data_IF_144822638841
#
_entry.id   IF_144822638841
#
_cell.length_a   1.000
_cell.length_b   1.000
_cell.length_c   1.000
_cell.angle_alpha   90.00
_cell.angle_beta   90.00
_cell.angle_gamma   90.00
#
_symmetry.space_group_name_H-M   'P 1'
#
loop_
_entity.id
_entity.type
_entity.pdbx_description
1 polymer ?
#
# COMPACT_ATOMS: atom_id res chain seq x y z
N UNK A 1 -6.97 23.02 -14.75
CA UNK A 1 -7.10 21.84 -13.56
C UNK A 1 -6.35 22.01 -12.33
N UNK A 2 -6.96 21.50 -11.09
CA UNK A 2 -5.81 21.67 -9.92
C UNK A 2 -5.70 20.79 -9.55
N UNK A 3 -4.44 20.38 -9.63
CA UNK A 3 -3.53 19.33 -9.35
C UNK A 3 -3.95 18.50 -8.43
N UNK A 4 -3.88 17.01 -7.51
CA UNK A 4 -5.13 16.43 -7.49
C UNK A 4 -3.54 16.14 -5.82
N UNK A 5 -4.07 16.80 -4.70
CA UNK A 5 -3.28 16.32 -3.57
C UNK A 5 -3.65 14.96 -3.74
N UNK A 6 -1.83 14.50 -2.80
CA UNK A 6 -1.74 13.12 -2.64
C UNK A 6 -1.40 13.00 -0.97
N UNK A 7 -1.91 11.80 -0.60
CA UNK A 7 -1.89 11.28 0.65
C UNK A 7 -1.04 9.96 0.82
N UNK A 8 0.38 9.81 1.28
CA UNK A 8 0.91 9.11 1.55
C UNK A 8 0.78 8.53 2.67
N UNK A 9 0.50 7.02 2.97
CA UNK A 9 0.45 6.23 4.39
C UNK A 9 1.68 5.61 4.28
N UNK A 10 1.98 5.85 5.31
CA UNK A 10 2.99 4.57 5.92
C UNK A 10 3.45 3.95 7.40
N UNK A 11 2.83 2.69 6.84
CA UNK A 11 2.55 2.32 8.52
C UNK A 11 4.37 1.62 8.58
N UNK A 12 4.16 2.00 10.29
CA UNK A 12 5.62 1.67 10.60
C UNK A 12 5.22 0.53 11.98
N UNK A 13 6.35 0.05 12.06
CA UNK A 13 6.61 -0.84 13.85
C UNK A 13 7.76 -1.24 14.09
N UNK A 14 8.68 -0.58 15.19
CA UNK A 14 9.66 -1.10 14.86
C UNK A 14 11.06 -0.70 13.82
N UNK A 15 10.92 0.78 13.56
CA UNK A 15 11.34 0.86 12.41
C UNK A 15 12.54 2.12 12.84
N UNK A 16 12.55 2.48 13.86
CA UNK A 16 13.74 3.39 14.79
C UNK A 16 14.91 3.73 13.66
N UNK A 17 15.61 2.36 13.36
CA UNK A 17 17.17 1.98 13.00
C UNK A 17 16.63 2.48 11.40
N UNK A 18 15.89 2.08 10.71
CA UNK A 18 16.05 1.75 9.22
C UNK A 18 14.91 2.73 8.44
N UNK A 19 14.33 3.59 8.88
CA UNK A 19 13.49 4.52 8.19
C UNK A 19 14.32 5.79 8.03
N UNK A 20 14.76 6.12 6.68
CA UNK A 20 15.25 7.39 5.89
C UNK A 20 14.40 8.67 6.43
N UNK A 21 14.89 9.24 7.46
CA UNK A 21 14.33 10.71 7.57
C UNK A 21 14.79 11.44 5.94
N UNK A 22 15.69 11.72 5.29
CA UNK A 22 16.15 12.90 4.72
C UNK A 22 14.88 12.17 3.49
N UNK A 23 14.72 10.92 3.03
CA UNK A 23 13.85 10.51 1.98
C UNK A 23 12.45 10.75 2.14
N UNK A 24 12.03 10.67 3.78
CA UNK A 24 10.72 11.27 3.69
C UNK A 24 10.33 12.79 3.53
N UNK A 25 11.14 13.28 3.84
CA UNK A 25 11.54 14.74 3.93
C UNK A 25 11.36 15.50 2.54
N UNK A 26 12.28 14.70 1.54
CA UNK A 26 12.22 14.78 0.42
C UNK A 26 10.89 14.29 -0.30
N UNK A 27 10.10 13.24 -0.13
CA UNK A 27 9.14 12.73 -0.95
C UNK A 27 8.28 14.39 -0.55
N UNK A 28 7.91 14.49 0.28
CA UNK A 28 6.78 15.59 0.19
C UNK A 28 6.85 16.64 -0.50
N UNK A 29 8.20 17.16 -1.01
CA UNK A 29 8.58 17.84 -2.26
C UNK A 29 8.46 17.54 -3.43
N UNK A 30 8.86 16.19 -3.55
CA UNK A 30 9.25 15.65 -4.65
C UNK A 30 7.70 15.45 -5.38
N UNK A 31 6.90 14.92 -4.37
CA UNK A 31 5.17 14.85 -4.76
C UNK A 31 4.17 16.09 -4.77
N UNK A 32 4.49 17.22 -4.43
CA UNK A 32 3.76 18.01 -4.19
C UNK A 32 2.47 18.10 -5.16
N UNK A 33 1.41 18.89 -4.59
CA UNK A 33 0.76 19.14 -3.22
C UNK A 33 0.83 17.89 -2.65
N UNK A 34 1.55 17.23 -1.85
CA UNK A 34 1.44 16.34 -0.65
C UNK A 34 1.64 15.99 0.56
N UNK A 35 1.04 14.93 0.87
CA UNK A 35 1.38 14.93 2.95
C UNK A 35 1.56 13.05 3.05
N UNK A 36 2.48 13.36 4.29
CA UNK A 36 2.63 11.51 4.33
C UNK A 36 1.92 11.15 5.70
N UNK A 37 1.33 10.49 6.13
CA UNK A 37 0.53 10.15 7.66
C UNK A 37 1.52 8.81 7.42
N UNK A 38 1.91 8.87 8.92
CA UNK A 38 2.55 7.86 9.32
C UNK A 38 1.67 6.99 10.14
N UNK A 39 1.85 5.93 10.47
CA UNK A 39 0.89 5.16 11.25
C UNK A 39 1.88 4.29 11.99
N UNK A 40 2.09 4.58 13.34
CA UNK A 40 2.80 3.61 14.21
C UNK A 40 1.90 2.61 14.77
N UNK A 41 2.57 1.61 14.57
CA UNK A 41 1.58 0.24 15.09
C UNK A 41 1.84 -0.23 16.43
N UNK A 42 2.19 0.30 17.34
CA UNK A 42 2.55 0.51 18.80
C UNK A 42 4.01 -0.15 18.73
N UNK A 43 5.07 0.08 18.16
CA UNK A 43 6.36 0.91 18.13
C UNK A 43 6.96 0.35 19.76
N UNK A 44 7.89 -0.30 20.02
CA UNK A 44 8.36 -0.49 21.32
C UNK A 44 9.95 -0.03 21.43
N UNK A 45 10.05 0.38 20.49
CA UNK A 45 11.85 1.50 20.13
C UNK A 45 11.42 2.73 20.04
N UNK A 46 12.09 3.35 19.59
CA UNK A 46 12.63 5.11 19.07
C UNK A 46 11.18 5.01 18.03
N UNK A 47 10.85 4.48 17.34
CA UNK A 47 10.60 4.53 16.16
C UNK A 47 8.83 6.02 16.21
N UNK A 48 8.35 5.84 17.62
CA UNK A 48 7.38 7.01 17.51
C UNK A 48 7.83 8.21 18.20
N UNK A 49 8.58 8.58 18.59
CA UNK A 49 9.89 9.90 18.96
C UNK A 49 10.12 10.43 17.57
N UNK A 50 10.94 9.11 16.47
CA UNK A 50 11.34 9.40 15.68
C UNK A 50 10.38 10.38 14.59
N UNK A 51 9.02 9.60 14.12
CA UNK A 51 8.04 10.10 13.43
C UNK A 51 7.50 11.53 14.05
N UNK A 52 7.23 11.72 15.08
CA UNK A 52 6.97 13.14 16.14
C UNK A 52 8.04 13.87 15.49
N UNK A 53 9.46 13.71 15.59
CA UNK A 53 10.24 14.94 15.04
C UNK A 53 10.15 15.25 13.11
N UNK A 54 9.58 14.04 12.63
CA UNK A 54 9.18 14.23 11.22
C UNK A 54 8.03 15.06 11.49
N UNK A 55 7.04 14.86 11.94
CA UNK A 55 5.81 16.04 11.83
C UNK A 55 6.05 17.48 12.59
N UNK A 56 7.18 17.11 13.12
CA UNK A 56 7.86 18.89 13.71
C UNK A 56 8.37 19.39 12.43
N UNK A 57 9.27 19.29 12.01
CA UNK A 57 10.17 19.02 10.83
C UNK A 57 9.09 19.72 9.50
N UNK A 58 7.95 19.20 9.44
CA UNK A 58 7.35 19.33 8.16
C UNK A 58 5.74 19.38 9.00
N UNK A 59 5.41 20.66 9.64
CA UNK A 59 3.48 20.81 10.16
C UNK A 59 2.97 20.98 8.76
N UNK A 60 2.10 20.30 8.73
CA UNK A 60 0.93 20.35 7.62
C UNK A 60 0.70 19.41 6.78
N UNK A 61 2.26 18.88 6.76
CA UNK A 61 2.39 18.03 5.31
C UNK A 61 2.29 16.55 6.08
N UNK A 62 3.17 16.44 7.30
CA UNK A 62 3.46 15.39 8.13
C UNK A 62 2.51 14.82 9.24
N UNK A 63 1.81 14.17 9.44
CA UNK A 63 1.09 13.49 10.41
C UNK A 63 1.46 11.70 11.06
N UNK A 64 0.97 11.87 12.17
CA UNK A 64 1.69 10.90 12.73
C UNK A 64 0.20 10.24 13.68
N UNK A 65 -0.04 8.81 13.64
CA UNK A 65 -1.57 8.63 13.97
C UNK A 65 -0.61 7.35 14.78
N UNK A 66 -0.83 7.57 16.17
CA UNK A 66 -0.09 6.09 16.74
C UNK A 66 -1.34 5.35 17.45
N UNK A 67 -1.10 3.80 17.28
CA UNK A 67 -2.22 2.57 17.57
C UNK A 67 -1.71 3.02 19.03
N UNK A 68 -2.57 2.24 20.29
CA UNK A 68 -2.63 1.76 21.47
C UNK A 68 -1.87 0.34 21.24
N UNK A 69 -1.83 -0.31 20.09
CA UNK A 69 -1.07 -1.79 20.23
C UNK A 69 -0.98 -1.95 19.39
N UNK A 70 0.09 -3.32 18.67
CA UNK A 70 0.41 -3.65 17.10
C UNK A 70 -1.06 -4.26 17.01
N UNK A 71 -1.15 -4.11 15.75
CA UNK A 71 -2.69 -4.08 14.90
C UNK A 71 -2.61 -5.29 13.86
N UNK A 72 -0.82 -4.70 13.39
CA UNK A 72 -0.76 -5.34 11.99
C UNK A 72 -0.99 -4.22 11.24
N UNK A 73 0.46 -4.54 9.80
CA UNK A 73 -0.10 -3.71 8.79
C UNK A 73 -0.59 -3.32 7.75
N UNK A 74 -1.86 -4.42 8.24
CA UNK A 74 -3.31 -4.42 7.39
C UNK A 74 -4.34 -3.26 8.22
N UNK A 75 -4.12 -3.38 9.60
CA UNK A 75 -5.00 -2.35 10.27
C UNK A 75 -4.58 -0.95 9.79
N UNK A 76 -2.83 -0.75 10.54
CA UNK A 76 -2.58 0.52 10.38
C UNK A 76 -2.25 1.02 9.04
N UNK A 77 -2.30 0.28 8.02
CA UNK A 77 -2.69 0.97 6.39
C UNK A 77 -3.98 1.53 6.25
N UNK A 78 -5.38 0.06 7.03
CA UNK A 78 -6.41 0.68 7.14
C UNK A 78 -7.07 2.00 7.52
N UNK A 79 -6.35 2.57 8.70
CA UNK A 79 -6.54 3.72 9.87
C UNK A 79 -6.01 5.01 9.30
N UNK A 80 -4.67 4.53 8.44
CA UNK A 80 -3.99 5.98 7.81
C UNK A 80 -4.93 6.12 6.47
N UNK A 81 -5.56 5.14 5.70
CA UNK A 81 -6.19 5.34 4.31
C UNK A 81 -7.64 6.66 4.92
N UNK A 82 -7.75 5.72 6.36
CA UNK A 82 -9.15 6.41 6.77
C UNK A 82 -8.64 7.90 7.32
N UNK A 83 -8.02 8.29 8.01
CA UNK A 83 -7.46 9.66 8.03
C UNK A 83 -7.49 10.69 6.87
N UNK A 84 -6.33 9.40 6.12
CA UNK A 84 -5.97 10.64 4.38
C UNK A 84 -7.65 10.86 3.61
N UNK A 85 -8.85 9.61 4.04
CA UNK A 85 -10.24 10.40 3.55
C UNK A 85 -10.63 10.89 4.52
N UNK A 86 -10.69 11.62 5.61
CA UNK A 86 -10.91 12.58 6.26
C UNK A 86 -10.23 13.96 6.09
N UNK A 87 -8.72 13.87 5.09
CA UNK A 87 -8.71 15.02 4.59
C UNK A 87 -8.83 15.38 3.23
N UNK A 88 -7.67 16.76 2.40
CA UNK A 88 -8.09 17.05 1.32
C UNK A 88 -7.61 16.15 0.16
N UNK A 89 -7.39 15.09 0.36
CA UNK A 89 -6.23 14.07 -0.34
C UNK A 89 -7.21 13.72 -1.55
N UNK A 90 -6.95 14.08 -3.05
CA UNK A 90 -8.00 13.38 -3.92
C UNK A 90 -7.38 11.51 -4.70
N UNK A 91 -5.77 11.43 -4.20
CA UNK A 91 -5.63 10.39 -4.47
C UNK A 91 -4.71 9.97 -3.18
N UNK A 92 -4.63 8.50 -2.53
CA UNK A 92 -4.57 8.35 -1.30
C UNK A 92 -3.55 6.96 -1.76
N UNK A 93 -2.70 6.88 -1.24
CA UNK A 93 -1.28 5.91 -1.52
C UNK A 93 -1.08 5.38 -0.27
N UNK A 94 -0.73 3.88 -0.50
CA UNK A 94 0.48 3.90 0.81
C UNK A 94 1.91 2.78 0.31
N UNK A 95 2.92 3.30 1.16
CA UNK A 95 4.35 2.58 0.58
C UNK A 95 4.87 1.74 1.86
N UNK A 96 5.79 1.11 2.05
CA UNK A 96 5.98 0.78 2.88
C UNK A 96 7.54 1.52 3.85
N UNK A 97 7.80 1.44 5.00
CA UNK A 97 8.61 2.83 5.59
C UNK A 97 9.98 2.33 5.43
N UNK A 98 10.50 1.09 4.68
CA UNK A 98 11.89 0.68 4.13
C UNK A 98 12.14 1.58 2.94
N UNK A 99 11.50 2.24 1.89
CA UNK A 99 11.26 2.95 1.44
C UNK A 99 11.99 2.13 -0.01
N UNK A 100 11.72 0.43 -0.14
CA UNK A 100 12.14 -0.15 -1.40
C UNK A 100 11.63 0.39 -3.09
N UNK A 101 10.27 0.78 -2.82
CA UNK A 101 10.45 1.77 -3.73
C UNK A 101 10.84 3.03 -3.57
N UNK A 102 11.72 3.64 -4.08
CA UNK A 102 12.75 4.59 -3.73
C UNK A 102 11.47 5.73 -4.01
N UNK A 103 12.10 7.08 -3.65
CA UNK A 103 10.98 8.71 -3.51
C UNK A 103 11.13 8.91 -5.17
N UNK A 104 12.03 8.93 -6.02
CA UNK A 104 11.76 9.24 -7.98
C UNK A 104 10.71 8.05 -8.16
N UNK A 105 10.81 6.97 -7.92
CA UNK A 105 9.57 6.10 -8.69
C UNK A 105 8.24 5.96 -7.98
N UNK A 106 8.12 6.89 -6.91
CA UNK A 106 7.04 7.28 -5.93
C UNK A 106 6.19 8.55 -6.85
N UNK A 107 7.05 9.46 -7.18
CA UNK A 107 7.16 10.29 -8.08
C UNK A 107 6.63 10.52 -9.32
N UNK A 108 7.15 9.51 -9.85
CA UNK A 108 6.65 8.57 -11.41
C UNK A 108 5.28 7.99 -11.03
N UNK A 109 4.93 7.19 -9.77
CA UNK A 109 3.22 6.85 -9.96
C UNK A 109 2.73 7.90 -9.67
N UNK A 110 2.80 9.01 -8.98
CA UNK A 110 2.27 9.46 -8.57
C UNK A 110 1.71 10.47 -9.96
N UNK A 111 2.33 11.16 -10.84
CA UNK A 111 2.11 11.65 -12.21
C UNK A 111 1.35 11.16 -13.02
N UNK A 112 2.01 9.53 -13.37
CA UNK A 112 1.01 8.65 -13.88
C UNK A 112 -0.54 8.44 -13.26
N UNK A 113 -0.75 8.58 -12.18
CA UNK A 113 -2.20 8.66 -11.58
C UNK A 113 -2.94 10.02 -11.54
N UNK A 114 -2.29 11.02 -11.96
CA UNK A 114 -2.74 12.00 -11.87
C UNK A 114 -2.88 12.37 -13.48
N UNK A 115 -2.15 11.96 -14.32
CA UNK A 115 -2.43 12.22 -15.51
C UNK A 115 -3.64 11.26 -16.32
N UNK A 116 -3.58 9.90 -15.76
CA UNK A 116 -4.45 9.29 -15.90
C UNK A 116 -6.24 9.41 -15.51
N UNK A 117 -7.14 8.39 -16.39
CA UNK A 117 -8.14 8.13 -15.25
C UNK A 117 -8.37 7.19 -14.57
N UNK A 118 -7.23 6.49 -14.16
CA UNK A 118 -7.24 5.63 -13.16
C UNK A 118 -7.74 5.56 -11.63
N UNK A 119 -8.20 4.73 -11.33
CA UNK A 119 -8.90 4.56 -9.60
C UNK A 119 -8.04 3.76 -8.26
N UNK A 120 -7.14 3.20 -9.43
CA UNK A 120 -6.21 1.79 -8.90
C UNK A 120 -4.96 1.75 -9.68
N UNK A 121 -3.84 2.36 -9.12
CA UNK A 121 -2.57 2.29 -9.71
C UNK A 121 -1.45 1.00 -8.58
N UNK A 122 -0.87 0.12 -8.83
CA UNK A 122 -0.67 -0.50 -8.15
C UNK A 122 0.92 -0.82 -8.97
N UNK A 123 2.36 -0.65 -8.04
CA UNK A 123 3.15 -0.61 -8.39
C UNK A 123 3.55 -2.35 -8.69
N UNK A 124 4.13 -2.88 -9.42
CA UNK A 124 4.71 -4.18 -9.68
C UNK A 124 6.24 -4.82 -10.11
N UNK A 125 6.73 -5.28 -9.29
CA UNK A 125 8.05 -5.43 -9.38
C UNK A 125 8.45 -6.67 -9.78
N UNK A 126 8.08 -6.80 -11.60
CA UNK A 126 8.14 -7.39 -12.53
C UNK A 126 9.85 -7.36 -12.83
N UNK A 127 10.46 -8.43 -13.25
CA UNK A 127 11.77 -8.20 -13.42
C UNK A 127 12.08 -8.13 -15.23
N UNK A 128 11.46 -7.07 -15.94
CA UNK A 128 11.92 -6.77 -17.37
C UNK A 128 13.63 -6.17 -17.63
N UNK A 129 13.37 -6.76 -18.73
CA UNK A 129 14.97 -6.16 -19.34
C UNK A 129 14.89 -4.21 -19.45
N UNK A 130 15.79 -3.91 -18.79
CA UNK A 130 15.91 -1.90 -18.61
C UNK A 130 15.35 -2.19 -17.25
N UNK A 131 15.01 -2.82 -16.55
CA UNK A 131 14.60 -2.55 -15.21
C UNK A 131 15.89 -2.91 -14.13
N UNK A 132 15.89 -1.96 -13.08
CA UNK A 132 16.55 -2.49 -11.87
C UNK A 132 15.75 -3.09 -10.47
N UNK A 133 15.06 -4.44 -10.35
CA UNK A 133 14.37 -4.78 -9.65
C UNK A 133 15.18 -6.14 -8.87
N UNK A 134 15.86 -5.49 -7.92
CA UNK A 134 17.22 -6.18 -6.58
C UNK A 134 16.11 -7.24 -5.96
N UNK A 135 16.27 -8.71 -6.24
CA UNK A 135 14.94 -9.58 -5.78
C UNK A 135 15.62 -11.28 -5.57
N UNK A 136 15.68 -11.58 -4.50
CA UNK A 136 16.19 -13.33 -3.88
C UNK A 136 15.46 -13.83 -5.08
N UNK A 137 15.95 -14.97 -5.41
CA UNK A 137 15.23 -15.98 -6.15
C UNK A 137 14.24 -16.66 -5.28
N UNK A 138 14.28 -16.96 -4.54
CA UNK A 138 13.61 -17.90 -3.48
C UNK A 138 12.06 -16.64 -3.39
N UNK A 139 12.15 -15.37 -3.18
CA UNK A 139 10.81 -14.14 -3.38
C UNK A 139 9.89 -14.40 -4.33
N UNK A 140 11.06 -14.64 -5.05
CA UNK A 140 10.33 -14.40 -6.83
C UNK A 140 8.96 -15.37 -7.45
N UNK A 141 9.70 -16.90 -7.00
CA UNK A 141 9.20 -17.85 -7.49
C UNK A 141 7.75 -17.85 -6.02
N UNK A 142 8.13 -18.25 -4.56
CA UNK A 142 7.38 -17.77 -4.06
C UNK A 142 6.26 -16.81 -4.17
N UNK A 143 6.18 -15.42 -4.42
CA UNK A 143 5.51 -14.62 -4.57
C UNK A 143 5.07 -14.71 -5.97
N UNK A 144 5.20 -15.74 -7.26
CA UNK A 144 4.61 -15.99 -8.63
C UNK A 144 3.63 -16.91 -8.01
N UNK A 145 3.83 -18.10 -6.96
CA UNK A 145 2.71 -18.88 -7.15
C UNK A 145 1.74 -17.82 -6.24
N UNK A 146 1.85 -17.04 -5.10
CA UNK A 146 1.00 -15.97 -4.45
C UNK A 146 0.12 -15.45 -5.79
N UNK A 147 1.08 -14.73 -6.22
CA UNK A 147 0.23 -13.72 -7.35
C UNK A 147 -1.13 -14.76 -8.20
N UNK A 148 -0.77 -15.61 -8.64
CA UNK A 148 -1.25 -16.66 -9.38
C UNK A 148 -2.73 -17.12 -8.72
N UNK A 149 -2.34 -17.52 -7.31
CA UNK A 149 -3.59 -17.71 -6.58
C UNK A 149 -4.41 -16.49 -6.30
N UNK A 150 -3.84 -15.26 -5.81
CA UNK A 150 -4.15 -14.06 -5.63
C UNK A 150 -5.43 -13.88 -7.27
N UNK A 151 -4.68 -13.57 -7.74
CA UNK A 151 -5.25 -13.64 -9.48
C UNK A 151 -6.73 -14.07 -9.66
N UNK A 152 -6.17 -16.05 -9.42
CA UNK A 152 -7.41 -16.76 -9.59
C UNK A 152 -8.85 -16.24 -8.72
N UNK A 153 -8.42 -15.80 -7.26
CA UNK A 153 -8.89 -15.86 -6.42
C UNK A 153 -10.05 -14.55 -6.96
N UNK A 154 -9.30 -13.65 -7.08
CA UNK A 154 -10.12 -12.30 -7.80
C UNK A 154 -10.91 -11.95 -8.78
N UNK A 155 -10.31 -13.10 -9.59
CA UNK A 155 -10.89 -13.22 -11.24
C UNK A 155 -9.87 -11.69 -11.69
N UNK A 156 -9.40 -11.31 -11.33
CA UNK A 156 -8.37 -10.17 -12.09
C UNK A 156 -6.94 -10.54 -11.89
N UNK A 157 -6.42 -10.26 -13.50
CA UNK A 157 -5.56 -10.29 -14.13
C UNK A 157 -4.62 -9.62 -13.58
N UNK A 158 -4.26 -9.53 -11.80
CA UNK A 158 -3.16 -8.80 -11.46
C UNK A 158 -1.82 -10.14 -11.03
N UNK A 159 -0.40 -9.29 -11.41
CA UNK A 159 1.00 -10.22 -11.32
C UNK A 159 1.72 -9.93 -10.03
N UNK A 160 1.43 -8.63 -9.12
CA UNK A 160 1.96 -8.16 -8.04
C UNK A 160 1.36 -7.23 -6.93
N UNK A 161 0.38 -8.14 -6.12
CA UNK A 161 -0.79 -7.62 -4.92
C UNK A 161 0.23 -7.23 -4.01
N UNK A 162 1.28 -7.39 -3.68
CA UNK A 162 2.11 -7.61 -2.79
C UNK A 162 3.02 -6.05 -2.56
N UNK A 163 3.08 -5.77 -3.50
CA UNK A 163 3.64 -4.44 -3.94
C UNK A 163 3.86 -3.36 -2.79
N UNK A 164 4.42 -2.96 -1.91
CA UNK A 164 4.86 -1.88 -1.11
C UNK A 164 4.45 -0.51 -1.91
N UNK A 165 4.06 0.11 -2.48
CA UNK A 165 3.88 0.92 -3.93
C UNK A 165 2.37 0.61 -4.30
N UNK A 166 1.31 2.00 -3.83
CA UNK A 166 -0.17 1.44 -4.48
C UNK A 166 -0.80 2.87 -4.04
N UNK A 167 -1.72 3.39 -5.42
CA UNK A 167 -2.08 4.83 -5.39
C UNK A 167 -3.31 4.48 -5.72
N UNK A 168 -4.85 4.96 -4.57
CA UNK A 168 -6.37 5.10 -5.22
C UNK A 168 -6.70 6.17 -5.10
N UNK A 169 -7.84 6.39 -6.03
CA UNK A 169 -8.48 7.54 -6.20
C UNK A 169 -9.49 7.74 -5.25
N UNK A 170 -9.63 8.77 -4.84
CA UNK A 170 -10.72 8.92 -3.39
C UNK A 170 -12.27 8.27 -4.14
N UNK A 171 -12.71 7.64 -4.01
CA UNK A 171 -13.84 7.17 -4.31
C UNK A 171 -15.14 6.75 -3.11
N UNK A 172 -16.31 6.75 -3.83
CA UNK A 172 -16.76 5.92 -2.50
C UNK A 172 -16.95 3.97 -2.49
N UNK A 173 -16.37 3.43 -3.21
CA UNK A 173 -16.05 2.38 -3.30
C UNK A 173 -14.21 1.85 -2.30
N UNK A 174 -13.80 2.89 -2.42
CA UNK A 174 -12.19 3.09 -1.20
C UNK A 174 -12.79 3.15 -0.12
N UNK A 175 -14.24 4.28 0.37
CA UNK A 175 -14.64 4.24 1.32
C UNK A 175 -15.26 3.29 1.98
N UNK A 176 -16.18 2.72 1.01
CA UNK A 176 -16.60 1.80 1.73
C UNK A 176 -15.93 0.31 1.94
N UNK A 177 -14.66 0.05 0.95
CA UNK A 177 -13.83 -0.71 1.30
C UNK A 177 -12.93 -0.75 2.34
N UNK A 178 -12.84 0.05 2.95
CA UNK A 178 -12.11 0.31 4.26
C UNK A 178 -12.79 0.70 5.61
N UNK A 179 -14.27 0.43 5.43
CA UNK A 179 -15.36 0.83 6.49
C UNK A 179 -15.10 -0.16 7.51
N UNK A 180 -14.79 -1.59 7.29
CA UNK A 180 -14.72 -2.58 7.94
C UNK A 180 -13.10 -2.84 8.01
N UNK A 181 -13.05 -3.49 9.26
CA UNK A 181 -11.44 -3.82 9.19
C UNK A 181 -10.99 -5.34 8.33
N UNK A 182 -10.04 -5.41 8.26
CA UNK A 182 -9.63 -6.62 7.19
C UNK A 182 -9.48 -7.79 7.90
N UNK A 183 -9.86 -8.88 6.86
CA UNK A 183 -9.67 -10.29 7.76
C UNK A 183 -8.70 -10.90 8.24
N UNK A 184 -8.08 -10.13 6.50
CA UNK A 184 -6.30 -10.98 6.72
C UNK A 184 -5.30 -10.10 7.12
N UNK A 185 -4.68 -10.69 7.67
CA UNK A 185 -3.40 -9.64 7.93
C UNK A 185 -2.37 -9.10 7.21
N UNK A 186 -1.90 -10.27 6.29
CA UNK A 186 -0.77 -10.59 5.35
C UNK A 186 -1.48 -10.35 3.91
N UNK A 187 -2.76 -10.70 3.61
CA UNK A 187 -3.39 -10.75 2.31
C UNK A 187 -4.11 -9.63 2.05
N UNK A 188 -4.00 -8.58 3.27
CA UNK A 188 -5.20 -7.54 3.22
C UNK A 188 -5.43 -6.52 1.94
N UNK A 189 -3.78 -6.66 0.78
CA UNK A 189 -4.27 -5.88 -0.56
C UNK A 189 -4.87 -7.11 -1.33
N UNK A 190 -4.86 -8.62 -1.24
CA UNK A 190 -6.15 -8.91 -1.80
C UNK A 190 -7.51 -8.68 -1.77
N UNK A 191 -7.27 -8.66 -0.29
CA UNK A 191 -8.72 -8.38 0.24
C UNK A 191 -9.46 -6.65 -0.31
N UNK A 192 -8.33 -5.63 -0.21
CA UNK A 192 -8.56 -4.14 -0.56
C UNK A 192 -9.01 -4.67 -1.85
N UNK A 193 -8.69 -5.35 -2.72
CA UNK A 193 -8.38 -5.07 -4.25
C UNK A 193 -9.76 -5.86 -4.80
N UNK A 194 -10.51 -6.67 -3.54
CA UNK A 194 -12.03 -7.80 -4.25
C UNK A 194 -12.97 -6.92 -3.67
N UNK A 195 -12.59 -6.08 -2.65
CA UNK A 195 -14.03 -5.37 -1.70
C UNK A 195 -13.93 -4.14 -3.08
N UNK A 196 -12.78 -3.02 -4.09
CA UNK A 196 -12.94 -2.56 -4.82
C UNK A 196 -13.72 -2.86 -6.07
N UNK A 197 -13.51 -4.35 -6.15
CA UNK A 197 -13.79 -5.11 -7.27
C UNK A 197 -15.37 -5.41 -7.46
N UNK A 198 -15.80 -5.87 -5.64
CA UNK A 198 -17.08 -6.21 -5.70
C UNK A 198 -17.84 -5.55 -3.84
N UNK A 199 -17.84 -4.03 -4.47
CA UNK A 199 -18.34 -3.52 -2.85
C UNK A 199 -19.79 -3.77 -2.74
N UNK A 200 -19.94 -3.38 -1.42
CA UNK A 200 -21.39 -3.39 -1.19
C UNK A 200 -22.06 -2.86 -1.90
N UNK A 201 -24.02 -3.73 -1.69
CA UNK A 201 -24.63 -2.74 -2.22
C UNK A 201 -25.11 -1.51 -2.39
N UNK A 202 -25.43 -0.76 -3.27
CA UNK A 202 -25.57 0.54 -3.44
C UNK A 202 -24.29 1.75 -3.70
N UNK A 203 -22.67 0.71 -3.53
CA UNK A 203 -21.75 1.18 -4.25
C UNK A 203 -21.10 0.49 -5.23
N UNK A 204 -20.95 1.79 -6.39
CA UNK A 204 -20.16 1.43 -7.85
C UNK A 204 -18.60 0.37 -7.35
N UNK A 205 -18.53 -0.78 -8.18
CA UNK A 205 -17.45 -1.22 -8.18
C UNK A 205 -16.65 -0.43 -9.01
N UNK A 206 -15.31 -0.66 -9.11
CA UNK A 206 -14.51 0.15 -9.65
C UNK A 206 -13.71 -1.07 -11.24
N UNK A 207 -14.25 -0.60 -12.00
CA UNK A 207 -14.19 -1.23 -13.49
C UNK A 207 -12.57 -1.87 -13.51
N UNK A 208 -12.44 -2.59 -13.59
CA UNK A 208 -11.41 -3.50 -14.40
C UNK A 208 -10.21 -2.37 -15.23
N UNK A 209 -11.14 -2.00 -16.29
CA UNK A 209 -10.22 -0.94 -16.81
C UNK A 209 -9.63 0.65 -16.09
N UNK A 210 -10.21 0.71 -15.40
CA UNK A 210 -9.80 1.82 -14.57
C UNK A 210 -8.32 1.43 -13.23
N UNK A 211 -8.29 -0.22 -13.27
CA UNK A 211 -7.27 -0.62 -12.59
C UNK A 211 -5.63 -1.03 -12.99
N UNK A 212 -4.67 -1.12 -12.72
CA UNK A 212 -3.42 -0.21 -13.80
C UNK A 212 -2.35 -0.96 -12.87
N UNK A 213 -1.76 -1.99 -13.26
CA UNK A 213 -0.61 -2.33 -12.69
C UNK A 213 0.87 -1.95 -13.64
N UNK A 214 1.37 -1.02 -12.75
CA UNK A 214 2.68 -0.19 -13.13
C UNK A 214 3.85 -0.88 -13.12
N UNK A 215 4.69 -1.97 -13.67
CA UNK A 215 6.14 -2.23 -13.64
C UNK A 215 7.05 -1.29 -13.15
N UNK A 216 7.27 -1.12 -11.92
CA UNK A 216 8.52 -0.53 -11.26
C UNK A 216 9.64 -0.76 -12.28
N UNK A 217 10.18 0.68 -12.15
CA UNK A 217 11.98 0.64 -12.84
C UNK A 217 12.72 0.26 -12.04
N UNK A 218 12.87 0.66 -10.77
CA UNK A 218 13.71 0.72 -9.40
C UNK A 218 12.79 0.30 -8.14
N UNK A 219 13.74 -1.21 -7.76
CA UNK A 219 13.18 -1.66 -6.47
C UNK A 219 14.30 -2.62 -5.74
N UNK A 220 14.36 -2.42 -4.78
CA UNK A 220 15.30 -2.61 -3.96
C UNK A 220 15.23 -3.76 -2.55
N UNK A 221 15.35 -5.14 -2.24
CA UNK A 221 15.46 -5.62 -1.12
C UNK A 221 16.29 -5.11 -0.42
N UNK A 222 15.18 -4.43 0.89
CA UNK A 222 16.16 -4.03 2.09
C UNK A 222 16.31 -4.55 3.07
N UNK A 223 17.86 -5.36 3.54
CA UNK A 223 17.99 -5.80 4.55
C UNK A 223 16.64 -5.60 5.92
N UNK A 224 16.38 -6.55 6.76
CA UNK A 224 15.98 -6.78 7.76
C UNK A 224 14.31 -6.76 7.54
N UNK A 225 13.98 -7.46 6.38
CA UNK A 225 12.71 -7.52 6.18
C UNK A 225 12.42 -8.75 7.43
N UNK A 226 11.02 -8.68 7.78
CA UNK A 226 10.44 -9.32 8.92
C UNK A 226 9.45 -10.97 8.44
N UNK A 227 9.61 -10.76 7.19
CA UNK A 227 8.98 -11.54 6.31
C UNK A 227 9.15 -13.15 6.90
N UNK A 228 8.53 -14.12 7.76
CA UNK A 228 8.76 -15.38 8.46
C UNK A 228 8.15 -16.51 6.60
N UNK A 229 8.78 -17.66 6.52
CA UNK A 229 7.94 -18.75 5.96
C UNK A 229 6.68 -18.81 6.44
N UNK A 230 6.28 -19.09 7.95
CA UNK A 230 4.99 -19.41 8.07
C UNK A 230 4.40 -18.24 7.77
N UNK A 231 4.35 -16.97 7.64
CA UNK A 231 3.46 -15.97 6.89
C UNK A 231 2.78 -16.40 5.76
N UNK A 232 4.16 -16.94 4.86
CA UNK A 232 3.17 -17.35 3.82
C UNK A 232 2.20 -18.48 3.17
N UNK A 233 2.29 -18.85 4.15
CA UNK A 233 1.76 -20.38 4.28
C UNK A 233 -0.13 -20.05 4.87
N UNK A 234 0.14 -19.25 5.79
CA UNK A 234 -1.09 -18.32 6.17
C UNK A 234 -1.39 -17.39 5.28
N UNK A 235 -0.87 -16.81 4.97
CA UNK A 235 -1.24 -16.01 3.30
C UNK A 235 -1.88 -16.63 2.32
N UNK A 236 -1.65 -18.24 2.14
CA UNK A 236 -2.30 -18.79 1.36
C UNK A 236 -3.57 -19.73 1.67
N UNK A 237 -3.54 -19.67 3.37
CA UNK A 237 -4.79 -20.10 3.51
C UNK A 237 -5.87 -18.97 3.79
N UNK A 238 -5.81 -17.88 4.01
CA UNK A 238 -6.50 -16.87 4.10
C UNK A 238 -7.00 -16.07 2.53
N UNK A 239 -6.08 -16.57 1.46
CA UNK A 239 -6.58 -16.30 -0.14
C UNK A 239 -7.67 -17.34 -0.19
N UNK A 240 -7.58 -18.63 0.11
CA UNK A 240 -9.00 -19.66 -0.04
C UNK A 240 -9.85 -19.46 0.67
N UNK A 241 -9.45 -18.63 1.75
CA UNK A 241 -10.74 -18.70 2.67
C UNK A 241 -11.42 -16.87 1.92
N UNK A 242 -10.44 -16.44 1.26
CA UNK A 242 -11.33 -15.39 0.31
C UNK A 242 -11.94 -15.64 -0.43
N UNK A 243 -11.24 -16.65 -1.21
CA UNK A 243 -12.44 -17.01 -2.66
C UNK A 243 -13.08 -17.61 -2.27
N UNK A 244 -13.30 -18.67 -1.28
CA UNK A 244 -14.47 -18.95 -1.04
C UNK A 244 -15.74 -17.90 -0.57
N UNK A 245 -15.22 -16.97 0.46
CA UNK A 245 -16.16 -15.58 0.65
C UNK A 245 -16.78 -15.17 -0.88
N UNK A 246 -15.74 -14.73 -1.46
CA UNK A 246 -16.69 -13.88 -2.84
C UNK A 246 -16.55 -14.91 -3.87
N UNK A 247 -16.95 -16.54 -4.13
CA UNK A 247 -17.50 -17.56 -4.57
C UNK A 247 -19.12 -17.96 -3.95
N UNK A 248 -19.31 -17.73 -2.59
CA UNK A 248 -20.41 -18.05 -1.68
C UNK A 248 -21.09 -16.38 -1.44
N UNK A 249 -20.55 -15.66 -1.88
CA UNK A 249 -21.18 -14.38 -1.73
C UNK A 249 -22.20 -13.46 -2.96
N UNK A 250 -22.20 -14.86 -4.14
CA UNK A 250 -22.40 -14.62 -5.46
C UNK A 250 -23.94 -15.71 -5.45
#
# INVERSE_FOLDING_TARGET
MTIAHVAWVVPCFDEATRLDRAAFLALTEGCAPASVIFVDDGSRDGTLALLNDLAQARPGQIEVVALAKNQGKAEAVRQGMLRALAGPAGIIGYLDADLATPPAELQRLVELARSSDLDVLLGSRVQLLGRAIQRSSARHYVGRVFATCASLSLGLPVYDTQCGAKLFRRTQALAAALAEPFTSRWAFDVELLGRLAHPPSGVDPIAVARMHEEPLRIWSDVPGSKLHPLAAVRGGLDLLRLALKTRLGR
#
